data_IF_593168380634
#
_entry.id   IF_593168380634
#
_cell.length_a   1.000
_cell.length_b   1.000
_cell.length_c   1.000
_cell.angle_alpha   90.00
_cell.angle_beta   90.00
_cell.angle_gamma   90.00
#
_symmetry.space_group_name_H-M   'P 1'
#
loop_
_entity.id
_entity.type
_entity.pdbx_description
1 polymer ?
#
# COMPACT_ATOMS: atom_id res chain seq x y z
N UNK A 1 15.27 -13.57 -4.28
CA UNK A 1 14.61 -14.99 -4.57
C UNK A 1 13.23 -15.15 -3.75
N UNK A 2 13.25 -14.61 -2.55
CA UNK A 2 12.21 -14.46 -1.53
C UNK A 2 10.59 -14.06 -1.39
N UNK A 3 11.54 -12.92 -2.67
CA UNK A 3 10.45 -11.96 -2.67
C UNK A 3 9.52 -11.90 -3.55
N UNK A 4 9.68 -12.77 -4.98
CA UNK A 4 8.88 -12.99 -6.33
C UNK A 4 8.14 -14.51 -5.11
N UNK A 5 8.19 -15.24 -4.39
CA UNK A 5 7.37 -15.70 -4.48
C UNK A 5 6.26 -14.97 -3.41
N UNK A 6 6.69 -14.40 -2.30
CA UNK A 6 5.48 -13.04 -1.88
C UNK A 6 4.52 -12.55 -2.76
N UNK A 7 5.16 -12.41 -4.05
CA UNK A 7 4.41 -11.17 -5.21
C UNK A 7 3.37 -12.25 -5.85
N UNK A 8 3.83 -13.15 -6.19
CA UNK A 8 3.01 -14.84 -7.13
C UNK A 8 2.29 -15.63 -6.26
N UNK A 9 2.31 -15.73 -4.62
CA UNK A 9 2.03 -16.23 -3.76
C UNK A 9 0.72 -15.55 -2.71
N UNK A 10 0.77 -14.03 -2.46
CA UNK A 10 0.04 -13.55 -1.83
C UNK A 10 -1.18 -13.17 -2.29
N UNK A 11 -1.86 -12.79 -1.23
CA UNK A 11 -2.90 -12.00 -1.01
C UNK A 11 -3.34 -10.64 -1.57
N UNK A 12 -3.38 -9.77 -2.44
CA UNK A 12 -3.42 -8.68 -3.32
C UNK A 12 -4.62 -7.69 -2.91
N UNK A 13 -4.44 -6.38 -2.33
CA UNK A 13 -5.58 -5.38 -2.36
C UNK A 13 -5.03 -4.56 -3.33
N UNK A 14 -4.43 -4.83 -4.98
CA UNK A 14 -3.88 -4.08 -6.02
C UNK A 14 -5.14 -3.85 -6.99
N UNK A 15 -5.29 -2.33 -7.29
CA UNK A 15 -6.04 -2.41 -8.66
C UNK A 15 -5.30 -2.94 -10.14
N UNK A 16 -6.13 -3.93 -10.85
CA UNK A 16 -5.77 -4.38 -11.73
C UNK A 16 -4.86 -3.55 -12.93
N UNK A 17 -5.51 -2.41 -13.30
CA UNK A 17 -4.51 -2.23 -14.59
C UNK A 17 -2.94 -1.44 -13.82
N UNK A 18 -2.79 -1.45 -12.46
CA UNK A 18 -1.58 -1.07 -11.95
C UNK A 18 -1.23 -2.39 -11.38
N UNK A 19 -1.71 -3.77 -11.29
CA UNK A 19 -1.17 -4.99 -10.95
C UNK A 19 -0.25 -5.23 -12.07
N UNK A 20 -1.52 -5.18 -13.46
CA UNK A 20 -0.69 -5.22 -14.98
C UNK A 20 0.46 -4.56 -15.36
N UNK A 21 0.85 -3.46 -15.03
CA UNK A 21 2.40 -2.70 -15.42
C UNK A 21 3.47 -3.92 -14.47
N UNK A 22 2.74 -4.46 -12.97
CA UNK A 22 4.01 -5.01 -12.39
C UNK A 22 4.08 -6.68 -12.99
N UNK A 23 2.91 -7.17 -13.37
CA UNK A 23 2.99 -8.23 -14.16
C UNK A 23 4.23 -8.03 -15.74
N UNK A 24 3.55 -7.08 -16.29
CA UNK A 24 5.01 -6.85 -17.52
C UNK A 24 6.39 -6.60 -16.82
N UNK A 25 6.77 -6.17 -15.40
CA UNK A 25 8.24 -6.40 -14.81
C UNK A 25 8.36 -7.82 -14.76
N UNK A 26 7.33 -8.39 -14.07
CA UNK A 26 7.80 -10.00 -13.56
C UNK A 26 7.89 -10.70 -14.91
N UNK A 27 7.16 -10.61 -15.97
CA UNK A 27 7.21 -11.59 -17.06
C UNK A 27 8.84 -11.04 -18.11
N UNK A 28 9.24 -9.82 -17.60
CA UNK A 28 10.68 -9.61 -18.25
C UNK A 28 11.63 -9.88 -17.88
N UNK A 29 11.65 -10.42 -16.18
CA UNK A 29 12.54 -11.04 -15.14
C UNK A 29 12.20 -12.31 -15.83
N UNK A 30 11.22 -12.84 -15.96
CA UNK A 30 11.49 -14.49 -15.74
C UNK A 30 12.02 -14.40 -17.80
N UNK A 31 11.65 -14.17 -18.57
CA UNK A 31 12.66 -14.60 -19.87
C UNK A 31 13.54 -13.70 -19.62
N UNK A 32 14.06 -13.27 -18.95
CA UNK A 32 15.86 -13.16 -19.44
C UNK A 32 16.29 -13.11 -18.02
N UNK A 33 16.78 -14.49 -17.64
CA UNK A 33 17.63 -14.79 -16.09
C UNK A 33 18.54 -14.20 -15.32
N UNK A 34 19.06 -13.44 -16.71
CA UNK A 34 20.26 -13.02 -16.57
C UNK A 34 20.18 -11.57 -15.47
N UNK A 35 18.92 -11.20 -15.77
CA UNK A 35 18.67 -9.91 -15.10
C UNK A 35 18.40 -9.61 -13.90
N UNK A 36 18.00 -11.15 -13.11
CA UNK A 36 17.70 -11.70 -12.12
C UNK A 36 18.73 -11.62 -11.08
N UNK A 37 20.67 -11.75 -11.90
CA UNK A 37 21.53 -12.01 -11.28
C UNK A 37 21.95 -10.96 -11.32
N UNK A 38 22.14 -9.07 -11.21
CA UNK A 38 22.72 -8.38 -10.59
C UNK A 38 23.63 -8.19 -10.09
N UNK A 39 24.97 -7.88 -10.11
CA UNK A 39 26.19 -8.40 -9.21
C UNK A 39 25.55 -8.19 -7.58
N UNK A 40 25.74 -9.01 -6.91
CA UNK A 40 25.66 -8.94 -5.16
C UNK A 40 25.90 -7.50 -5.10
N UNK A 41 25.30 -6.54 -4.29
CA UNK A 41 25.86 -4.95 -3.75
C UNK A 41 26.49 -6.16 -2.80
N UNK A 42 27.64 -5.51 -2.59
CA UNK A 42 28.58 -5.51 -1.36
C UNK A 42 27.21 -5.25 0.03
N UNK A 43 27.31 -6.15 0.77
CA UNK A 43 26.28 -5.90 2.26
C UNK A 43 26.81 -4.25 2.83
N UNK A 44 27.77 -3.69 2.84
CA UNK A 44 28.71 -2.80 3.79
C UNK A 44 28.40 -1.53 2.70
N UNK A 45 27.81 -1.24 1.87
CA UNK A 45 27.10 0.25 1.62
C UNK A 45 26.39 0.83 2.42
N UNK A 46 25.67 1.56 3.17
CA UNK A 46 24.96 2.13 3.73
C UNK A 46 24.02 3.07 2.77
N UNK A 47 22.92 1.92 2.57
CA UNK A 47 21.91 2.16 1.71
C UNK A 47 21.66 3.70 1.53
N UNK A 48 22.12 4.00 0.57
CA UNK A 48 21.46 5.67 0.28
C UNK A 48 20.44 5.24 0.25
N UNK A 49 19.44 6.37 0.95
CA UNK A 49 17.92 6.58 0.90
C UNK A 49 17.54 6.84 -0.46
N UNK A 50 16.49 5.80 -0.92
CA UNK A 50 15.55 5.74 -1.92
C UNK A 50 14.83 7.27 -0.99
N UNK A 51 14.14 8.30 -2.78
CA UNK A 51 13.39 9.48 -2.61
C UNK A 51 12.32 8.71 -2.30
N UNK A 52 11.58 7.62 -1.82
CA UNK A 52 10.57 6.80 -1.32
C UNK A 52 10.70 6.69 0.28
N UNK A 53 11.95 6.68 0.69
CA UNK A 53 12.52 6.65 2.72
C UNK A 53 12.26 8.36 3.14
N UNK A 54 12.55 9.07 2.08
CA UNK A 54 12.62 10.78 3.01
C UNK A 54 11.23 10.78 3.46
N UNK A 55 11.77 11.78 4.35
CA UNK A 55 9.76 12.75 5.23
C UNK A 55 10.65 13.99 4.50
N UNK A 56 9.64 14.50 4.26
CA UNK A 56 9.86 16.13 4.07
C UNK A 56 9.21 16.29 5.17
N UNK A 57 9.66 18.02 4.89
CA UNK A 57 9.30 18.74 6.35
C UNK A 57 8.77 20.39 5.92
N UNK A 58 7.80 20.54 6.34
CA UNK A 58 6.88 21.54 5.59
C UNK A 58 6.73 22.66 7.21
N UNK A 59 7.44 23.72 7.09
CA UNK A 59 7.58 24.53 8.69
C UNK A 59 7.14 26.00 7.44
N UNK A 60 6.32 26.79 8.54
CA UNK A 60 5.96 28.05 8.20
C UNK A 60 6.96 29.02 8.70
N UNK A 61 7.35 29.75 7.21
CA UNK A 61 7.96 30.88 7.48
C UNK A 61 7.65 31.91 6.63
N UNK A 62 7.41 33.01 6.81
CA UNK A 62 6.86 34.51 6.35
C UNK A 62 5.50 34.28 6.32
N UNK A 63 4.58 33.38 6.72
CA UNK A 63 2.83 33.24 7.24
C UNK A 63 2.57 32.14 5.72
N UNK A 64 3.44 31.53 5.40
CA UNK A 64 3.71 30.30 3.86
C UNK A 64 4.44 29.15 4.62
N UNK A 65 4.02 28.11 4.32
CA UNK A 65 4.85 26.64 4.62
C UNK A 65 5.68 26.75 3.59
N UNK A 66 7.14 26.47 3.83
CA UNK A 66 8.12 26.09 2.65
C UNK A 66 8.67 24.61 3.29
N UNK A 67 8.35 23.91 2.41
CA UNK A 67 9.12 22.31 1.93
C UNK A 67 10.60 22.52 2.00
N UNK A 68 11.02 21.64 2.73
CA UNK A 68 12.47 21.69 2.94
C UNK A 68 12.85 20.72 1.53
N UNK A 69 13.69 21.81 0.95
CA UNK A 69 14.06 20.96 -0.11
C UNK A 69 14.73 19.41 -0.17
N UNK A 70 14.57 18.93 -1.39
CA UNK A 70 14.85 17.52 -1.71
C UNK A 70 16.62 17.54 -2.09
N UNK A 71 16.65 16.99 -0.53
CA UNK A 71 18.27 16.63 -0.51
C UNK A 71 18.77 15.62 -0.10
N UNK A 72 17.75 14.45 0.67
CA UNK A 72 18.16 13.47 1.31
C UNK A 72 17.37 12.84 2.38
N UNK A 73 17.58 11.93 2.96
CA UNK A 73 16.54 11.01 3.93
C UNK A 73 17.06 12.35 5.71
N UNK A 74 15.87 12.79 5.86
CA UNK A 74 15.87 13.47 6.73
C UNK A 74 15.00 12.84 8.24
N UNK A 75 15.86 11.94 9.13
CA UNK A 75 14.91 11.79 10.22
C UNK A 75 14.01 12.63 10.95
N UNK A 76 12.89 11.69 11.36
CA UNK A 76 12.01 12.88 12.77
C UNK A 76 12.82 13.71 13.29
N UNK A 77 13.96 13.00 13.97
CA UNK A 77 15.19 13.80 15.24
C UNK A 77 14.82 15.23 14.54
N UNK A 78 15.51 15.32 12.91
CA UNK A 78 15.87 16.44 12.45
C UNK A 78 14.82 17.68 12.05
N UNK A 79 13.72 17.20 12.46
CA UNK A 79 12.32 17.95 11.88
C UNK A 79 12.73 19.59 12.68
N UNK A 80 12.60 20.43 11.59
CA UNK A 80 12.22 21.84 12.42
C UNK A 80 10.96 22.19 13.19
N UNK A 81 11.15 23.22 14.29
CA UNK A 81 10.12 22.84 15.01
C UNK A 81 9.25 23.84 14.76
N UNK A 82 7.84 23.11 15.14
CA UNK A 82 6.40 23.36 14.42
C UNK A 82 6.15 22.68 13.10
N UNK A 83 6.99 21.82 12.62
CA UNK A 83 6.66 21.34 11.59
C UNK A 83 5.58 20.57 10.78
N UNK A 84 5.08 20.51 10.08
CA UNK A 84 4.76 19.34 9.01
C UNK A 84 5.18 18.21 8.90
N UNK A 85 5.37 16.61 8.96
CA UNK A 85 6.02 15.64 8.43
C UNK A 85 4.93 15.27 7.12
N UNK A 86 5.86 14.74 5.85
CA UNK A 86 5.51 14.64 4.82
C UNK A 86 5.54 12.84 4.83
N UNK A 87 4.85 12.26 4.81
CA UNK A 87 5.54 10.73 4.08
C UNK A 87 4.90 10.15 3.30
N UNK A 88 5.56 9.91 1.87
CA UNK A 88 5.28 9.36 0.72
C UNK A 88 4.94 8.00 0.97
N UNK A 89 3.97 7.86 0.38
CA UNK A 89 3.28 6.23 -0.50
C UNK A 89 3.00 5.89 -1.47
N UNK A 90 4.39 6.13 -1.92
CA UNK A 90 4.32 5.89 -4.17
C UNK A 90 3.96 4.23 -4.45
N UNK A 91 3.76 3.91 -5.25
CA UNK A 91 3.66 2.49 -5.87
C UNK A 91 2.97 1.43 -5.26
N UNK A 92 3.53 0.57 -5.18
CA UNK A 92 3.10 -0.51 -4.48
C UNK A 92 2.96 -1.01 -3.24
N UNK A 93 1.96 -1.54 -2.48
CA UNK A 93 2.24 -1.52 -1.11
C UNK A 93 2.59 -2.97 -0.94
N UNK A 94 3.62 -2.91 -0.39
CA UNK A 94 3.93 -4.25 0.31
C UNK A 94 4.81 -4.63 1.69
N UNK A 95 4.72 -5.48 2.34
CA UNK A 95 4.91 -5.36 4.27
C UNK A 95 6.74 -5.39 4.39
N UNK A 96 7.39 -5.87 3.35
CA UNK A 96 8.54 -5.26 3.61
C UNK A 96 9.44 -4.50 2.25
N UNK A 97 10.63 -3.74 2.59
CA UNK A 97 11.36 -2.90 1.52
C UNK A 97 11.72 -3.98 0.52
N UNK A 98 11.73 -3.64 -0.50
CA UNK A 98 12.14 -3.96 -1.40
C UNK A 98 13.19 -3.86 -1.97
N UNK A 99 14.34 -4.19 -3.18
CA UNK A 99 15.73 -4.04 -3.09
C UNK A 99 15.71 -3.22 -4.35
N UNK A 100 15.01 -2.87 -5.09
CA UNK A 100 14.80 -2.17 -6.36
C UNK A 100 13.51 -0.85 -6.41
N UNK A 101 12.60 -0.44 -5.08
CA UNK A 101 11.26 -0.76 -5.35
C UNK A 101 11.38 0.58 -3.94
N UNK A 102 9.81 1.37 -3.49
CA UNK A 102 9.70 1.65 -2.34
C UNK A 102 9.70 0.61 -1.12
N UNK A 103 10.14 1.60 -0.22
CA UNK A 103 10.04 1.23 1.23
C UNK A 103 8.43 0.40 1.77
N UNK A 104 8.71 -0.55 2.52
CA UNK A 104 8.14 -1.57 3.06
C UNK A 104 7.02 -0.58 4.20
N UNK A 105 5.71 -1.07 4.98
CA UNK A 105 4.59 -0.34 5.49
C UNK A 105 5.52 -1.09 6.47
N UNK A 106 6.47 -1.61 6.48
CA UNK A 106 6.73 -2.12 8.21
C UNK A 106 8.15 -0.72 8.58
N UNK A 107 8.83 -0.70 7.38
CA UNK A 107 9.89 0.52 7.64
C UNK A 107 9.31 1.92 7.76
N UNK A 108 8.07 2.24 7.08
CA UNK A 108 6.93 3.00 6.71
C UNK A 108 6.06 3.44 8.55
N UNK A 109 5.74 2.15 8.85
CA UNK A 109 5.11 2.59 10.30
C UNK A 109 5.92 2.66 11.31
N UNK A 110 7.04 1.97 11.37
CA UNK A 110 8.57 2.41 12.36
C UNK A 110 8.74 3.98 12.24
N UNK A 111 8.94 4.87 11.06
CA UNK A 111 8.75 6.03 11.46
C UNK A 111 7.78 7.03 10.94
N UNK A 112 6.80 6.18 10.74
CA UNK A 112 5.48 7.41 11.29
C UNK A 112 5.49 7.01 12.99
N UNK A 113 5.54 6.34 13.60
CA UNK A 113 5.83 6.17 14.92
C UNK A 113 7.04 6.74 15.30
N UNK A 114 8.11 6.96 14.90
CA UNK A 114 9.00 8.07 15.54
C UNK A 114 8.91 9.33 15.11
N UNK A 115 7.90 9.77 14.51
CA UNK A 115 7.19 11.01 14.19
C UNK A 115 5.94 11.36 15.03
N UNK A 116 5.58 10.50 15.71
CA UNK A 116 4.51 10.88 16.68
C UNK A 116 5.38 10.91 18.59
N UNK A 117 6.30 10.58 18.39
CA UNK A 117 7.50 10.50 19.57
C UNK A 117 8.33 12.07 19.26
N UNK A 118 8.24 12.55 18.20
CA UNK A 118 9.73 13.80 17.80
C UNK A 118 8.16 15.29 18.13
N UNK A 119 8.68 15.68 19.41
CA UNK A 119 7.99 16.91 20.13
C UNK A 119 7.80 18.37 18.55
N UNK A 120 9.57 18.11 17.64
CA UNK A 120 9.39 19.14 16.41
C UNK A 120 7.98 19.12 15.51
N UNK A 121 7.88 17.59 15.38
CA UNK A 121 6.34 17.68 14.33
C UNK A 121 4.68 17.49 15.49
N UNK A 122 4.45 18.70 14.76
CA UNK A 122 2.55 18.80 15.08
C UNK A 122 1.98 17.91 14.21
N UNK A 123 1.87 17.61 12.81
CA UNK A 123 1.43 16.63 12.29
C UNK A 123 1.80 16.14 11.39
N UNK A 124 1.09 15.17 10.77
CA UNK A 124 1.86 14.42 9.35
C UNK A 124 0.87 14.51 8.66
N UNK A 125 1.48 14.28 7.14
CA UNK A 125 0.90 14.14 5.73
C UNK A 125 1.04 13.10 5.24
N UNK A 126 0.00 12.07 4.93
CA UNK A 126 0.03 10.82 4.17
C UNK A 126 0.02 11.32 2.85
N UNK A 127 0.95 11.59 2.28
CA UNK A 127 1.08 12.21 0.33
C UNK A 127 1.10 10.55 -0.48
N UNK A 128 -0.10 10.12 -0.80
CA UNK A 128 -0.08 8.95 -1.26
C UNK A 128 -0.52 8.98 -3.10
N UNK A 129 0.05 8.16 -3.68
CA UNK A 129 -0.27 7.94 -4.94
C UNK A 129 0.28 6.26 -5.34
N UNK A 130 -0.88 5.45 -4.97
CA UNK A 130 -0.41 3.85 -4.93
C UNK A 130 -1.92 3.29 -5.14
N UNK A 131 -1.58 1.93 -6.46
CA UNK A 131 -2.79 1.23 -6.61
C UNK A 131 -3.15 0.13 -5.30
N UNK A 132 -2.57 0.37 -4.49
CA UNK A 132 -2.79 -0.60 -3.70
C UNK A 132 -1.13 -1.80 -3.33
N UNK A 133 -1.63 -2.62 -3.08
CA UNK A 133 -1.15 -3.97 -2.82
C UNK A 133 -1.33 -4.69 -1.68
N UNK A 134 -0.42 -5.44 -0.90
CA UNK A 134 -0.31 -6.31 0.44
C UNK A 134 -0.95 -6.55 1.20
N UNK A 135 -1.99 -7.22 1.42
CA UNK A 135 -3.40 -7.21 2.80
C UNK A 135 -2.77 -6.34 3.76
N UNK A 136 -1.27 -7.44 4.32
CA UNK A 136 -0.73 -7.45 5.72
C UNK A 136 0.18 -6.35 5.54
N UNK A 137 0.89 -4.91 4.66
CA UNK A 137 1.34 -4.33 4.44
C UNK A 137 0.13 -2.98 4.59
N UNK A 138 -1.04 -3.16 4.23
CA UNK A 138 -1.72 -2.43 4.79
C UNK A 138 -2.41 -2.13 6.40
N UNK A 139 -2.88 -3.38 6.72
CA UNK A 139 -2.83 -3.33 8.58
C UNK A 139 -1.49 -3.33 9.01
N UNK A 140 -0.53 -3.30 8.68
CA UNK A 140 0.51 -2.73 9.79
C UNK A 140 0.49 -1.03 9.73
N UNK A 141 -0.22 -0.46 8.67
CA UNK A 141 -0.45 1.23 8.21
C UNK A 141 -0.80 1.59 9.35
N UNK A 142 -2.47 0.91 8.77
CA UNK A 142 -3.59 1.19 9.72
C UNK A 142 -3.30 0.95 11.18
N UNK A 143 -2.48 -0.14 11.61
CA UNK A 143 -2.33 -0.36 13.08
C UNK A 143 -1.28 1.27 13.62
N UNK A 144 -0.51 1.21 12.66
CA UNK A 144 0.44 2.96 13.42
C UNK A 144 -0.46 4.03 13.10
N UNK A 145 -1.57 4.30 11.99
CA UNK A 145 -2.48 5.47 11.97
C UNK A 145 -3.52 5.56 13.06
N UNK A 146 -3.98 4.63 13.61
CA UNK A 146 -4.93 4.06 14.72
C UNK A 146 -4.21 4.25 15.98
N UNK A 147 -2.86 4.26 16.36
CA UNK A 147 -2.23 4.62 17.53
C UNK A 147 -1.54 5.53 17.55
N UNK A 148 -2.17 6.93 16.74
CA UNK A 148 -1.64 8.01 16.46
C UNK A 148 -1.78 9.32 17.65
N UNK A 149 -1.19 10.16 17.92
CA UNK A 149 -1.39 10.88 19.16
C UNK A 149 -0.98 12.39 18.50
N UNK A 150 -0.95 12.43 16.99
CA UNK A 150 -0.90 13.86 16.49
C UNK A 150 -1.94 13.92 15.24
N UNK A 151 -2.19 14.55 14.93
CA UNK A 151 -2.63 15.02 13.23
C UNK A 151 -2.71 13.68 12.42
N UNK A 152 -3.11 13.39 11.85
CA UNK A 152 -2.59 12.63 10.29
C UNK A 152 -3.69 12.55 9.25
N UNK A 153 -3.33 13.09 8.20
CA UNK A 153 -4.51 13.36 6.86
C UNK A 153 -3.42 13.10 5.77
N UNK A 154 -4.92 12.14 5.13
CA UNK A 154 -4.46 11.40 4.01
C UNK A 154 -4.34 12.68 2.58
N UNK A 155 -3.83 12.91 2.22
CA UNK A 155 -3.43 13.34 0.72
C UNK A 155 -3.43 12.58 -0.82
N UNK A 156 -4.44 12.47 -1.56
CA UNK A 156 -4.73 11.41 -2.49
C UNK A 156 -4.05 12.37 -3.53
N UNK A 157 -2.59 12.06 -4.02
CA UNK A 157 -2.61 12.90 -4.86
C UNK A 157 -2.73 12.87 -6.72
N UNK A 158 -2.75 11.58 -6.58
CA UNK A 158 -3.63 10.81 -8.20
C UNK A 158 -4.54 9.93 -7.69
N UNK A 159 -3.77 8.30 -7.62
CA UNK A 159 -4.56 7.37 -7.72
C UNK A 159 -4.20 6.83 -5.91
N UNK A 160 -5.23 6.43 -5.29
CA UNK A 160 -5.47 5.72 -3.90
C UNK A 160 -6.49 4.75 -4.12
N UNK A 161 -6.17 3.45 -4.60
CA UNK A 161 -6.61 2.26 -4.49
C UNK A 161 -6.69 0.91 -3.71
N UNK A 162 -7.60 0.64 -3.10
CA UNK A 162 -7.58 -0.83 -2.30
C UNK A 162 -6.59 -0.83 -1.05
N UNK A 163 -5.75 -1.25 -0.79
CA UNK A 163 -4.78 -1.39 0.11
C UNK A 163 -4.27 0.32 0.63
N UNK A 164 -4.02 1.16 -0.35
CA UNK A 164 -4.02 2.50 -0.06
C UNK A 164 -5.13 3.35 0.51
N UNK A 165 -6.00 2.70 -0.72
CA UNK A 165 -7.25 3.46 0.28
C UNK A 165 -7.73 3.02 1.70
N UNK A 166 -7.20 1.89 2.20
CA UNK A 166 -7.48 0.62 3.42
C UNK A 166 -6.47 1.77 4.64
N UNK A 167 -5.57 2.46 4.17
CA UNK A 167 -4.54 3.03 4.70
C UNK A 167 -5.34 4.56 4.90
N UNK A 168 -5.43 5.13 4.05
CA UNK A 168 -6.34 6.35 4.11
C UNK A 168 -6.84 6.84 5.03
N UNK A 169 -8.35 5.62 5.00
CA UNK A 169 -9.58 5.40 5.43
C UNK A 169 -9.54 5.18 7.20
N UNK A 170 -7.61 5.23 7.38
CA UNK A 170 -7.63 5.26 9.22
C UNK A 170 -7.51 7.17 9.40
N UNK A 171 -6.98 7.96 8.41
CA UNK A 171 -6.44 9.11 8.82
C UNK A 171 -7.54 10.16 9.49
N UNK A 172 -7.39 11.04 9.92
CA UNK A 172 -8.07 11.83 10.84
C UNK A 172 -8.97 12.68 9.03
N UNK A 173 -8.53 13.40 8.43
CA UNK A 173 -9.11 13.74 7.08
C UNK A 173 -8.60 12.31 5.65
N UNK A 174 -9.35 12.99 4.72
CA UNK A 174 -8.59 12.25 3.14
C UNK A 174 -9.09 13.40 2.29
N UNK A 175 -8.14 13.66 1.87
CA UNK A 175 -7.99 15.03 0.56
C UNK A 175 -7.71 14.86 -0.80
N UNK A 176 -8.37 14.78 -1.68
CA UNK A 176 -8.40 14.94 -2.98
C UNK A 176 -7.40 16.17 -4.13
N UNK A 177 -6.35 15.56 -4.40
CA UNK A 177 -5.63 17.24 -4.90
C UNK A 177 -6.66 17.74 -6.15
N UNK A 178 -7.36 16.39 -6.93
CA UNK A 178 -8.15 17.01 -7.71
C UNK A 178 -9.53 16.40 -8.03
N UNK A 179 -10.43 16.65 -9.06
CA UNK A 179 -11.28 16.36 -9.43
C UNK A 179 -11.14 15.34 -10.56
N UNK A 180 -10.24 15.26 -10.90
CA UNK A 180 -9.16 13.95 -11.85
C UNK A 180 -8.71 12.79 -10.32
N UNK A 181 -8.47 12.69 -10.21
CA UNK A 181 -7.85 11.86 -8.71
C UNK A 181 -8.68 10.48 -8.56
N UNK A 182 -7.76 9.52 -8.67
CA UNK A 182 -9.14 7.98 -8.79
C UNK A 182 -9.07 7.31 -7.17
N UNK A 183 -10.06 6.95 -6.86
CA UNK A 183 -10.25 6.63 -5.23
C UNK A 183 -10.77 5.38 -5.29
N UNK A 184 -11.06 4.20 -4.61
CA UNK A 184 -11.46 3.57 -4.26
C UNK A 184 -10.84 2.02 -4.41
N UNK A 185 -11.19 0.74 -5.42
CA UNK A 185 -10.96 -0.21 -5.36
C UNK A 185 -10.74 -0.90 -4.21
N UNK A 186 -12.02 -0.92 -3.30
CA UNK A 186 -12.15 -1.84 -2.29
C UNK A 186 -12.65 -3.21 -2.48
N UNK A 187 -12.05 -3.93 -2.31
CA UNK A 187 -11.97 -5.62 -2.61
C UNK A 187 -10.76 -6.25 -2.83
N UNK A 188 -10.88 -7.69 -2.57
CA UNK A 188 -9.59 -8.69 -2.42
C UNK A 188 -9.76 -9.38 -3.70
N UNK A 189 -8.75 -9.96 -4.43
CA UNK A 189 -8.46 -11.04 -5.35
C UNK A 189 -7.31 -11.84 -5.58
N UNK A 190 -7.16 -12.69 -6.14
CA UNK A 190 -5.76 -13.49 -5.84
C UNK A 190 -5.97 -14.26 -7.09
N UNK A 191 -4.51 -14.33 -7.85
CA UNK A 191 -4.18 -14.77 -8.99
C UNK A 191 -3.42 -16.27 -8.49
N UNK A 192 -3.57 -17.46 -9.09
CA UNK A 192 -2.88 -18.25 -9.52
C UNK A 192 -2.85 -18.79 -10.73
N UNK A 193 -1.34 -18.81 -10.87
CA UNK A 193 -0.35 -19.64 -11.47
C UNK A 193 -0.25 -20.56 -12.14
N UNK A 194 -0.98 -22.01 -12.52
CA UNK A 194 -0.81 -22.55 -13.27
C UNK A 194 0.65 -23.01 -13.85
N UNK A 195 1.67 -23.32 -13.94
CA UNK A 195 2.73 -23.66 -14.48
C UNK A 195 3.04 -25.42 -14.98
N UNK A 196 2.38 -25.96 -14.21
CA UNK A 196 2.52 -27.03 -14.76
C UNK A 196 2.99 -27.95 -16.21
N UNK A 197 1.84 -27.09 -17.18
CA UNK A 197 2.55 -26.98 -18.54
C UNK A 197 4.04 -26.84 -18.97
N UNK A 198 4.34 -25.71 -18.65
CA UNK A 198 5.72 -25.14 -19.08
C UNK A 198 6.53 -26.43 -18.43
N UNK A 199 6.70 -26.32 -17.17
CA UNK A 199 7.41 -27.49 -16.47
C UNK A 199 7.78 -28.85 -17.77
N UNK A 200 6.21 -29.60 -17.59
CA UNK A 200 6.27 -30.50 -18.43
C UNK A 200 6.88 -30.02 -20.09
N UNK A 201 6.47 -28.80 -20.63
CA UNK A 201 7.52 -28.89 -21.78
C UNK A 201 8.81 -28.65 -21.73
N UNK A 202 9.46 -28.12 -20.88
CA UNK A 202 10.82 -28.54 -20.48
C UNK A 202 11.90 -29.59 -19.90
N UNK A 203 10.77 -30.55 -19.83
CA UNK A 203 10.77 -32.06 -19.20
C UNK A 203 11.34 -32.50 -17.85
N UNK A 204 10.86 -31.06 -16.95
CA UNK A 204 10.98 -31.18 -15.70
C UNK A 204 9.40 -31.70 -15.03
N UNK A 205 9.39 -32.80 -14.14
CA UNK A 205 8.36 -33.69 -13.70
C UNK A 205 8.85 -32.99 -12.26
N UNK A 206 7.25 -32.30 -11.62
CA UNK A 206 6.92 -32.23 -10.09
C UNK A 206 6.62 -33.55 -9.24
N UNK A 207 7.36 -33.63 -8.10
CA UNK A 207 6.26 -34.48 -7.55
C UNK A 207 6.20 -34.12 -6.18
N UNK A 208 5.17 -33.64 -5.70
CA UNK A 208 4.95 -33.61 -4.31
C UNK A 208 4.74 -34.40 -3.30
N UNK A 209 5.67 -34.83 -1.88
CA UNK A 209 5.39 -35.71 -1.30
C UNK A 209 4.91 -35.14 0.29
N UNK A 210 3.78 -35.83 0.36
CA UNK A 210 3.21 -35.81 2.03
C UNK A 210 3.50 -36.27 3.22
N UNK A 211 3.55 -36.03 4.04
CA UNK A 211 3.32 -36.53 5.33
C UNK A 211 2.44 -37.25 5.54
N UNK A 212 2.32 -38.61 5.67
CA UNK A 212 1.03 -38.83 5.74
C UNK A 212 -0.21 -38.42 6.98
N UNK A 213 0.03 -37.27 7.65
CA UNK A 213 -0.74 -36.99 8.23
C UNK A 213 -1.70 -35.06 7.96
N UNK A 214 -0.20 -34.97 7.36
CA UNK A 214 -0.76 -33.95 6.52
C UNK A 214 -1.55 -33.81 5.17
N UNK A 215 -2.99 -34.11 5.98
CA UNK A 215 -4.04 -34.49 4.39
C UNK A 215 -4.36 -33.04 4.14
N UNK A 216 -4.15 -32.50 4.48
CA UNK A 216 -5.31 -30.54 4.22
C UNK A 216 -4.42 -29.61 3.50
N UNK A 217 -2.74 -30.16 3.67
CA UNK A 217 -1.74 -29.09 3.12
C UNK A 217 -1.70 -28.92 1.22
N UNK A 218 -1.78 -27.36 1.60
CA UNK A 218 -1.73 -27.23 -0.19
C UNK A 218 -3.28 -27.98 -1.16
N UNK A 219 -4.35 -28.13 -0.53
CA UNK A 219 -5.40 -29.03 -0.49
C UNK A 219 -6.09 -28.09 -1.48
N UNK A 220 -6.48 -26.41 -1.01
CA UNK A 220 -6.82 -25.73 -1.98
C UNK A 220 -6.30 -25.56 -3.27
N UNK A 221 -5.05 -25.08 -3.25
CA UNK A 221 -4.40 -25.07 -4.46
C UNK A 221 -4.27 -26.23 -5.78
N UNK A 222 -4.56 -27.34 -5.10
CA UNK A 222 -4.59 -28.63 -5.92
C UNK A 222 -5.91 -28.48 -6.31
N UNK A 223 -6.90 -28.00 -5.80
CA UNK A 223 -8.14 -28.21 -5.86
C UNK A 223 -8.69 -26.73 -6.92
N UNK A 224 -7.91 -26.27 -6.76
CA UNK A 224 -8.20 -24.53 -7.84
C UNK A 224 -7.65 -25.12 -9.39
N UNK A 225 -6.34 -25.89 -9.37
CA UNK A 225 -5.81 -26.17 -10.73
C UNK A 225 -6.62 -27.35 -10.94
N UNK A 226 -7.82 -28.21 -10.80
CA UNK A 226 -8.60 -29.17 -10.83
C UNK A 226 -9.75 -28.05 -11.18
N UNK A 227 -9.91 -27.27 -11.41
CA UNK A 227 -11.10 -26.00 -11.46
C UNK A 227 -11.80 -26.01 -10.48
N UNK A 228 -11.73 -26.35 -9.31
CA UNK A 228 -12.52 -26.03 -7.94
C UNK A 228 -12.03 -24.73 -7.02
N UNK A 229 -12.19 -23.50 -7.29
CA UNK A 229 -11.93 -22.42 -6.87
C UNK A 229 -12.63 -22.09 -5.23
N UNK A 230 -13.76 -23.30 -5.35
CA UNK A 230 -14.51 -22.36 -4.00
C UNK A 230 -13.79 -22.60 -3.05
N UNK A 231 -12.58 -22.88 -2.37
CA UNK A 231 -12.24 -23.13 -1.01
C UNK A 231 -11.01 -21.74 -0.64
N UNK A 232 -10.32 -21.40 -2.29
CA UNK A 232 -9.81 -20.33 -2.08
C UNK A 232 -10.71 -18.77 -2.41
N UNK A 233 -11.58 -19.27 -3.06
CA UNK A 233 -12.49 -17.94 -2.58
C UNK A 233 -13.09 -17.56 -1.43
N UNK A 234 -13.32 -18.82 -0.59
CA UNK A 234 -13.51 -18.43 0.73
C UNK A 234 -12.48 -17.78 1.86
N UNK A 235 -11.41 -18.05 0.93
CA UNK A 235 -9.82 -17.64 1.49
C UNK A 235 -10.18 -15.77 1.14
N UNK A 236 -10.55 -15.69 -0.25
CA UNK A 236 -10.55 -14.06 -0.45
C UNK A 236 -11.76 -13.43 0.04
N UNK A 237 -12.75 -14.05 0.28
CA UNK A 237 -14.10 -13.51 0.99
C UNK A 237 -13.52 -13.11 2.38
N UNK A 238 -12.79 -14.21 3.14
CA UNK A 238 -12.43 -13.90 4.88
C UNK A 238 -11.39 -12.74 4.64
N UNK A 239 -10.44 -12.89 3.52
CA UNK A 239 -9.67 -11.56 3.69
C UNK A 239 -10.78 -9.88 3.50
N UNK A 240 -11.10 -10.01 2.42
CA UNK A 240 -12.52 -8.87 1.84
C UNK A 240 -13.41 -8.37 3.06
N UNK A 241 -14.29 -9.78 3.92
CA UNK A 241 -14.95 -8.97 5.11
C UNK A 241 -13.85 -8.33 5.97
N UNK A 242 -13.05 -8.52 6.39
CA UNK A 242 -11.79 -8.13 7.13
C UNK A 242 -11.70 -6.70 6.66
N UNK A 243 -10.97 -6.32 5.33
CA UNK A 243 -10.89 -5.12 4.93
C UNK A 243 -12.11 -4.34 4.56
N UNK A 244 -13.16 -4.76 4.21
CA UNK A 244 -14.40 -3.84 4.30
C UNK A 244 -15.03 -3.22 5.33
N UNK A 245 -14.70 -3.99 6.59
CA UNK A 245 -15.26 -3.94 7.98
C UNK A 245 -14.01 -2.68 8.82
N UNK A 246 -12.87 -2.98 8.34
CA UNK A 246 -12.02 -2.05 8.40
C UNK A 246 -11.70 -0.79 8.40
N UNK A 247 -12.32 -0.26 7.45
CA UNK A 247 -12.64 1.18 6.34
C UNK A 247 -13.85 1.41 6.57
N UNK A 248 -15.06 0.63 6.74
CA UNK A 248 -16.58 0.55 7.83
C UNK A 248 -16.17 1.85 9.05
N UNK A 249 -15.45 1.03 9.55
CA UNK A 249 -14.91 1.22 11.35
C UNK A 249 -14.10 2.75 11.35
N UNK A 250 -13.15 2.85 10.47
CA UNK A 250 -12.31 4.02 10.59
C UNK A 250 -13.50 5.51 9.53
N UNK A 251 -14.66 5.00 9.33
CA UNK A 251 -15.16 6.04 8.24
C UNK A 251 -16.51 5.92 9.05
N UNK A 252 -17.31 5.64 10.21
CA UNK A 252 -18.36 4.94 10.40
C UNK A 252 -18.62 6.88 10.73
N UNK A 253 -20.11 6.70 10.34
CA UNK A 253 -20.31 7.95 10.40
C UNK A 253 -20.63 8.98 9.09
N UNK A 254 -19.35 8.48 8.32
CA UNK A 254 -19.20 9.31 6.85
C UNK A 254 -19.21 8.54 5.94
N UNK A 255 -18.29 7.23 5.73
CA UNK A 255 -18.84 6.68 4.69
C UNK A 255 -20.67 5.96 4.42
N UNK A 256 -20.74 6.07 3.08
CA UNK A 256 -22.25 5.40 2.55
C UNK A 256 -22.63 4.20 3.83
N UNK A 257 -23.73 3.60 4.70
CA UNK A 257 -23.85 2.81 5.17
C UNK A 257 -24.32 1.27 4.20
N UNK A 258 -24.77 1.74 3.05
CA UNK A 258 -24.46 0.75 1.60
C UNK A 258 -23.55 0.13 0.88
N UNK A 259 -22.74 -0.59 1.53
CA UNK A 259 -21.42 -1.78 1.03
C UNK A 259 -21.68 -1.39 -0.56
N UNK A 260 -22.72 -2.06 -1.07
CA UNK A 260 -22.80 -2.24 -2.53
C UNK A 260 -22.18 -0.57 -3.09
N UNK A 261 -22.16 0.10 -2.58
CA UNK A 261 -21.82 1.16 -2.91
C UNK A 261 -20.12 1.77 -3.32
N UNK A 262 -19.45 1.14 -2.39
CA UNK A 262 -18.44 1.25 -2.64
C UNK A 262 -17.42 0.27 -2.23
N UNK A 263 -17.47 -1.06 -1.62
CA UNK A 263 -17.20 -2.25 -1.43
C UNK A 263 -16.88 -3.60 -2.34
N UNK A 264 -17.60 -3.12 -3.84
CA UNK A 264 -17.49 -3.97 -5.03
C UNK A 264 -16.07 -3.56 -5.83
N UNK A 265 -14.80 -3.27 -5.05
CA UNK A 265 -13.99 -2.96 -6.23
C UNK A 265 -14.07 -2.10 -7.28
N UNK A 266 -14.80 -1.10 -7.18
CA UNK A 266 -14.82 -0.01 -8.22
C UNK A 266 -14.40 1.22 -7.86
N UNK A 267 -13.84 1.97 -9.06
CA UNK A 267 -12.95 2.88 -8.99
C UNK A 267 -13.86 4.46 -9.29
N UNK A 268 -13.87 5.14 -8.37
CA UNK A 268 -14.80 6.36 -8.74
C UNK A 268 -13.43 8.04 -8.53
N UNK A 269 -14.24 8.53 -9.83
CA UNK A 269 -13.30 10.14 -9.34
C UNK A 269 -13.85 10.78 -8.36
N UNK A 270 -12.65 11.71 -8.07
CA UNK A 270 -13.18 12.32 -6.37
C UNK A 270 -14.15 12.54 -6.33
N UNK A 271 -15.11 13.71 -7.00
CA UNK A 271 -16.50 13.86 -6.55
C UNK A 271 -17.31 12.67 -6.40
N UNK A 272 -17.23 11.92 -7.18
CA UNK A 272 -18.23 10.29 -7.06
C UNK A 272 -17.79 10.24 -5.33
N UNK A 273 -16.65 9.70 -5.58
CA UNK A 273 -15.90 9.42 -3.82
C UNK A 273 -16.40 10.27 -2.49
N UNK A 274 -16.10 11.50 -2.72
CA UNK A 274 -17.01 12.77 -2.09
C UNK A 274 -18.62 12.50 -1.75
N UNK A 275 -19.17 12.31 -2.51
CA UNK A 275 -20.69 12.15 -2.87
C UNK A 275 -20.98 10.61 -1.42
N UNK A 276 -19.82 9.46 -1.64
CA UNK A 276 -20.28 8.68 -1.18
C UNK A 276 -19.75 8.42 0.46
N UNK A 277 -19.23 9.56 0.46
CA UNK A 277 -18.09 9.64 1.84
C UNK A 277 -16.66 8.99 1.62
N UNK A 278 -16.29 8.41 1.12
CA UNK A 278 -15.04 8.09 0.89
C UNK A 278 -13.51 9.04 0.99
N UNK A 279 -13.90 10.45 0.53
CA UNK A 279 -13.07 11.40 1.03
C UNK A 279 -13.92 12.59 1.66
N UNK A 280 -12.99 13.41 1.84
CA UNK A 280 -13.79 14.62 3.20
C UNK A 280 -13.61 15.94 1.93
N UNK A 281 -12.96 15.89 0.94
CA UNK A 281 -12.48 17.48 0.43
C UNK A 281 -11.54 17.02 -0.96
N UNK A 282 -12.06 18.02 -1.61
CA UNK A 282 -10.81 18.27 -3.05
C UNK A 282 -10.23 19.34 -2.63
N UNK A 283 -8.61 19.33 -2.52
CA UNK A 283 -8.14 20.46 -2.22
C UNK A 283 -6.75 20.40 -2.54
N UNK A 284 -6.51 21.80 -3.11
CA UNK A 284 -4.48 21.75 -3.11
C UNK A 284 -3.60 21.24 -1.95
N UNK A 285 -1.99 20.80 -2.17
CA UNK A 285 -1.79 20.44 -1.22
C UNK A 285 -1.22 21.39 -0.38
N UNK A 286 -0.99 22.84 -0.60
CA UNK A 286 -0.81 24.24 0.25
C UNK A 286 -2.01 24.19 1.13
N UNK A 287 -3.03 24.25 1.40
CA UNK A 287 -4.04 24.35 1.59
C UNK A 287 -4.29 23.12 2.71
N UNK A 288 -3.87 21.86 2.29
CA UNK A 288 -3.91 20.99 3.19
C UNK A 288 -2.60 21.31 4.67
N UNK A 289 -1.45 21.72 3.97
CA UNK A 289 -0.57 22.48 5.38
C UNK A 289 -1.11 23.56 6.12
N UNK A 290 -2.15 24.40 5.74
CA UNK A 290 -2.28 25.14 6.02
C UNK A 290 -3.62 24.92 7.26
N UNK A 291 -4.41 23.88 7.06
CA UNK A 291 -4.92 23.18 8.39
C UNK A 291 -4.29 23.07 9.38
N UNK A 292 -2.76 23.37 9.90
CA UNK A 292 -2.08 23.49 10.93
C UNK A 292 -1.42 24.44 11.10
N UNK A 293 -2.49 25.41 10.61
CA UNK A 293 -1.69 27.11 11.23
C UNK A 293 -2.34 27.23 12.29
N UNK A 294 -2.99 26.83 13.45
CA UNK A 294 -3.54 27.08 14.55
C UNK A 294 -2.51 26.84 15.55
#
# INVERSE_FOLDING_TARGET
>A
MLYLHNILGGVWFVEENFAANYFTLIASFLTKPEAMFGKPRNASSEQEPTEDNALLFASLKNGAYQISEYGGWSPPEDAPKNSVAIMNINGAITKYDQECGPSGMLTKANLLNRCYNENNIKAIVLNIDSGGGEGMGCRIMQEAINSRNKPVVAFCNDFVASAAYGIASCCDKIVANSNVCRIGSVGTYMTIVDTSEYYAKMGIKLIDIYASKSTDKNQEFHKALQGDTEPLKKVCDTYNENFISSIANARVGVINEDQGKWATGKMFFAPEAMDIGMIDEIDTFENVLNYFNT
#
